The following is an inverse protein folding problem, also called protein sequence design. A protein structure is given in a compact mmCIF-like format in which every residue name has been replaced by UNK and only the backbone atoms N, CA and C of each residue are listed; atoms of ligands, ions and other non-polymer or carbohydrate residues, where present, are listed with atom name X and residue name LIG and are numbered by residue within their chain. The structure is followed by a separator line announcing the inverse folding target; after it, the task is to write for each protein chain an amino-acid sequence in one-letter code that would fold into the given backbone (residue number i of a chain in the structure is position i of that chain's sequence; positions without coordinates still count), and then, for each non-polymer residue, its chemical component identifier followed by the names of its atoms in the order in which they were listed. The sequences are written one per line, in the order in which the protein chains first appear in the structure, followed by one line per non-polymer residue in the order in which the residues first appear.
data_IF_303518709797
#
_entry.id   IF_303518709797
#
_cell.length_a   1.000
_cell.length_b   1.000
_cell.length_c   1.000
_cell.angle_alpha   90.00
_cell.angle_beta   90.00
_cell.angle_gamma   90.00
#
_symmetry.space_group_name_H-M   'P 1'
#
loop_
_entity.id
_entity.type
_entity.pdbx_description
1 polymer ?
#
# COMPACT_ATOMS: atom_id res chain seq x y z
N UNK A 1 13.40 26.94 33.37
CA UNK A 1 13.55 26.81 32.03
C UNK A 1 14.87 26.07 31.96
N UNK A 2 16.06 26.17 32.64
CA UNK A 2 17.03 25.90 32.22
C UNK A 2 17.06 23.57 32.68
N UNK A 3 16.82 23.90 33.97
CA UNK A 3 16.52 22.46 34.35
C UNK A 3 15.56 21.65 33.64
N UNK A 4 14.71 22.09 33.01
CA UNK A 4 13.54 21.52 32.25
C UNK A 4 14.24 21.09 31.07
N UNK A 5 15.16 21.75 30.25
CA UNK A 5 15.63 21.46 28.95
C UNK A 5 17.13 20.54 29.69
N UNK A 6 17.38 20.46 30.92
CA UNK A 6 18.37 18.82 31.37
C UNK A 6 17.23 17.82 31.75
N UNK A 7 16.52 17.93 32.09
CA UNK A 7 15.67 16.87 32.04
C UNK A 7 15.01 16.26 30.56
N UNK A 8 15.15 16.99 29.74
CA UNK A 8 14.75 16.42 28.24
C UNK A 8 15.76 15.85 27.67
N UNK A 9 17.09 17.00 27.77
CA UNK A 9 18.40 16.44 27.50
C UNK A 9 18.57 15.00 27.39
N UNK A 10 18.61 14.68 29.30
CA UNK A 10 18.81 13.43 30.04
C UNK A 10 18.48 12.28 29.43
N UNK A 11 16.97 12.46 29.13
CA UNK A 11 15.46 11.64 28.54
C UNK A 11 16.33 11.32 27.13
N UNK A 12 16.78 12.47 26.35
CA UNK A 12 16.84 12.31 24.49
C UNK A 12 18.18 11.40 24.72
N UNK A 13 19.18 11.52 25.58
CA UNK A 13 20.53 10.61 25.38
C UNK A 13 21.10 11.20 24.19
N UNK A 14 21.02 11.93 23.67
CA UNK A 14 21.73 12.57 22.70
C UNK A 14 21.33 12.69 21.61
N UNK A 15 20.01 12.12 21.36
CA UNK A 15 19.11 12.35 20.01
C UNK A 15 18.42 13.50 19.96
N UNK A 16 18.70 14.40 19.06
CA UNK A 16 18.09 15.85 19.17
C UNK A 16 16.63 15.83 18.80
N UNK A 17 16.12 14.51 18.02
CA UNK A 17 15.17 14.47 17.44
C UNK A 17 13.84 13.96 18.69
N UNK A 18 14.70 13.32 19.90
CA UNK A 18 14.07 12.83 20.70
C UNK A 18 13.55 14.26 21.76
N UNK A 19 14.73 15.20 21.80
CA UNK A 19 14.80 16.34 22.95
C UNK A 19 13.60 17.03 22.30
N UNK A 20 13.04 16.73 20.54
CA UNK A 20 12.25 17.90 19.68
C UNK A 20 11.05 17.80 20.50
N UNK A 21 10.68 16.24 19.94
CA UNK A 21 9.99 15.37 20.01
C UNK A 21 9.04 15.93 21.71
N UNK A 22 9.92 15.64 22.66
CA UNK A 22 9.70 15.76 23.71
C UNK A 22 9.12 17.46 24.44
N UNK A 23 9.60 18.09 23.48
CA UNK A 23 9.47 19.36 23.80
C UNK A 23 7.94 20.25 23.00
N UNK A 24 7.98 19.14 21.81
CA UNK A 24 6.90 19.98 21.00
C UNK A 24 5.26 19.33 21.43
N UNK A 25 5.42 17.67 21.78
CA UNK A 25 4.62 17.37 22.93
C UNK A 25 4.21 18.16 23.93
N UNK A 26 5.52 18.62 24.87
CA UNK A 26 5.67 19.23 26.21
C UNK A 26 4.61 20.64 26.21
N UNK A 27 5.17 21.73 24.92
CA UNK A 27 3.73 22.72 24.37
C UNK A 27 2.78 22.56 24.03
N UNK A 28 2.58 21.32 23.26
CA UNK A 28 0.97 20.80 22.87
C UNK A 28 0.26 20.26 23.93
N UNK A 29 0.68 20.00 25.16
CA UNK A 29 0.01 19.30 26.20
C UNK A 29 0.03 20.48 27.49
N UNK A 30 0.42 21.51 27.11
CA UNK A 30 0.17 22.80 27.80
C UNK A 30 -1.00 23.51 27.71
N UNK A 31 -1.70 23.78 28.81
CA UNK A 31 -2.71 24.17 29.26
C UNK A 31 -2.79 25.85 29.00
N UNK A 32 -3.41 26.86 28.35
CA UNK A 32 -2.97 28.17 27.91
C UNK A 32 -3.54 28.80 29.73
N UNK A 33 -2.37 29.62 29.80
CA UNK A 33 -2.84 30.49 30.76
C UNK A 33 -4.26 31.83 30.58
N UNK A 34 -4.70 31.82 31.78
CA UNK A 34 -5.37 33.68 31.39
C UNK A 34 -4.92 34.84 30.72
N UNK A 35 -3.62 34.59 30.86
CA UNK A 35 -2.80 35.59 30.37
C UNK A 35 -2.36 35.15 29.11
N UNK A 36 -3.14 34.44 28.15
CA UNK A 36 -2.47 33.83 26.75
C UNK A 36 -1.66 32.83 26.75
N UNK A 37 -0.27 32.90 27.83
CA UNK A 37 0.73 32.67 27.87
C UNK A 37 0.80 30.56 28.02
N UNK A 38 1.74 30.20 27.38
CA UNK A 38 1.79 28.58 27.50
C UNK A 38 3.08 28.47 28.60
N UNK A 39 2.54 27.51 29.69
CA UNK A 39 3.73 27.18 30.56
C UNK A 39 3.60 25.79 30.74
N UNK A 40 4.91 25.43 30.27
CA UNK A 40 5.60 23.99 30.80
C UNK A 40 5.42 23.85 31.99
N UNK A 41 5.26 22.50 32.78
CA UNK A 41 5.72 22.01 34.06
C UNK A 41 6.66 21.07 34.02
N UNK A 42 7.10 21.20 35.13
CA UNK A 42 8.23 19.83 34.97
C UNK A 42 6.54 18.54 35.16
N UNK A 43 5.90 18.54 35.39
CA UNK A 43 4.44 17.47 35.79
C UNK A 43 4.49 16.75 34.41
N UNK A 44 4.22 17.78 33.59
CA UNK A 44 3.80 17.90 31.86
C UNK A 44 5.39 16.79 31.38
N UNK A 45 6.10 17.13 31.52
CA UNK A 45 7.13 16.64 30.85
C UNK A 45 7.40 15.55 31.51
N UNK A 46 7.56 14.95 32.77
CA UNK A 46 7.68 13.95 32.83
C UNK A 46 6.71 12.87 33.10
N UNK A 47 5.23 13.94 32.77
CA UNK A 47 4.34 12.34 32.45
C UNK A 47 4.54 12.00 31.02
N UNK A 48 4.77 12.88 30.16
CA UNK A 48 5.03 12.86 28.49
C UNK A 48 6.19 11.66 28.63
N UNK A 49 7.36 11.73 29.71
CA UNK A 49 8.62 10.85 29.55
C UNK A 49 8.36 9.65 29.79
N UNK A 50 7.28 9.51 31.14
CA UNK A 50 6.53 8.23 31.54
C UNK A 50 5.69 7.77 31.05
N UNK A 51 4.98 7.78 29.61
CA UNK A 51 4.48 7.61 28.46
C UNK A 51 5.33 6.76 27.86
N UNK A 52 5.77 5.45 27.76
CA UNK A 52 6.31 4.47 26.95
C UNK A 52 6.79 4.84 25.62
N UNK A 53 7.64 5.68 25.41
CA UNK A 53 7.95 6.47 23.95
C UNK A 53 7.97 5.37 23.30
N UNK A 54 7.41 4.57 22.02
CA UNK A 54 7.48 4.36 21.18
C UNK A 54 8.51 4.68 20.20
N UNK A 55 9.39 5.52 20.61
CA UNK A 55 10.14 5.84 19.76
C UNK A 55 10.71 4.48 18.90
N UNK A 56 10.11 4.38 17.39
CA UNK A 56 10.52 3.28 16.49
C UNK A 56 11.92 4.30 15.85
N UNK A 57 12.45 3.68 16.05
CA UNK A 57 14.28 4.21 15.19
C UNK A 57 13.61 4.39 13.85
N UNK A 58 13.65 5.23 13.21
CA UNK A 58 13.03 5.71 11.83
C UNK A 58 14.05 4.71 10.87
N UNK A 59 15.58 4.21 11.46
CA UNK A 59 16.73 3.96 10.55
C UNK A 59 16.75 2.26 11.36
N UNK A 60 15.91 2.02 12.05
CA UNK A 60 16.31 0.90 12.84
C UNK A 60 15.56 -0.41 12.75
N UNK A 61 15.73 -1.50 13.65
CA UNK A 61 15.30 -2.63 13.09
C UNK A 61 13.44 -2.66 13.58
N UNK A 62 12.70 -2.34 14.65
CA UNK A 62 11.94 -2.22 14.94
C UNK A 62 10.88 -1.63 14.25
N UNK A 63 11.20 -0.40 12.77
CA UNK A 63 10.18 0.01 12.26
C UNK A 63 10.12 -1.16 11.33
N UNK A 64 11.19 -2.08 10.45
CA UNK A 64 10.90 -2.61 9.79
C UNK A 64 10.05 -3.82 10.17
N UNK A 65 10.30 -4.12 11.43
CA UNK A 65 9.09 -5.28 12.31
C UNK A 65 7.94 -4.65 12.07
N UNK A 66 7.88 -3.45 12.84
CA UNK A 66 6.64 -3.18 12.98
C UNK A 66 5.73 -3.30 11.66
N UNK A 67 6.42 -2.76 10.29
CA UNK A 67 5.62 -2.81 9.43
C UNK A 67 5.37 -4.08 8.52
N UNK A 68 6.34 -4.93 8.86
CA UNK A 68 6.22 -6.46 8.07
C UNK A 68 5.37 -7.42 9.01
N UNK A 69 4.64 -7.29 10.40
CA UNK A 69 4.01 -7.58 11.44
C UNK A 69 2.84 -6.96 10.53
N UNK A 70 2.90 -5.72 10.04
CA UNK A 70 1.53 -4.99 9.99
C UNK A 70 0.87 -5.68 8.49
N UNK A 71 2.25 -5.79 7.72
CA UNK A 71 1.72 -5.75 6.05
C UNK A 71 1.32 -7.43 6.13
N UNK A 72 2.19 -8.02 6.87
CA UNK A 72 1.39 -10.02 7.26
C UNK A 72 0.18 -10.29 7.78
N UNK A 73 -0.45 -9.11 8.85
CA UNK A 73 -1.74 -9.54 9.81
C UNK A 73 -2.57 -9.17 8.67
N UNK A 74 -2.24 -8.17 7.71
CA UNK A 74 -3.47 -7.56 6.52
C UNK A 74 -3.57 -9.19 5.63
N UNK A 75 -2.43 -9.05 4.90
CA UNK A 75 -1.96 -10.65 3.84
C UNK A 75 -2.76 -11.68 4.66
N UNK A 76 -2.85 -11.97 5.92
CA UNK A 76 -3.71 -13.33 6.83
C UNK A 76 -5.03 -12.94 6.77
N UNK A 77 -5.28 -12.02 6.79
CA UNK A 77 -6.55 -11.61 7.07
C UNK A 77 -6.85 -11.35 8.50
N UNK A 78 -5.62 -11.30 9.37
CA UNK A 78 -6.15 -10.74 10.72
C UNK A 78 -6.22 -9.67 11.00
N UNK A 79 -7.67 -9.04 10.84
CA UNK A 79 -7.83 -7.65 11.08
C UNK A 79 -7.71 -6.59 12.54
N UNK A 80 -7.51 -8.12 13.65
CA UNK A 80 -7.44 -6.99 15.16
C UNK A 80 -5.93 -6.73 15.31
N UNK A 81 -5.06 -7.79 14.55
CA UNK A 81 -3.38 -7.36 14.90
C UNK A 81 -3.08 -6.62 13.73
N UNK A 82 -4.00 -6.69 12.73
CA UNK A 82 -3.54 -5.58 11.79
C UNK A 82 -3.93 -4.09 12.14
N UNK A 83 -4.87 -4.30 13.38
CA UNK A 83 -4.90 -2.53 13.88
C UNK A 83 -4.34 -2.66 14.96
N UNK A 84 -3.11 -3.80 16.03
CA UNK A 84 -2.75 -3.28 16.75
C UNK A 84 -1.78 -2.54 15.94
N UNK A 85 -0.65 -3.41 14.94
CA UNK A 85 0.23 -2.91 14.83
C UNK A 85 -0.05 -1.62 13.66
N UNK A 86 -0.97 -1.02 13.31
CA UNK A 86 -1.38 0.04 12.86
C UNK A 86 -0.91 1.22 14.12
N UNK A 87 -1.78 1.44 15.02
CA UNK A 87 -1.79 1.65 15.94
C UNK A 87 -0.42 2.09 16.74
N UNK A 88 0.48 0.95 16.75
CA UNK A 88 1.53 0.81 17.19
C UNK A 88 2.74 1.66 16.89
N UNK A 89 2.82 1.55 15.15
CA UNK A 89 2.80 2.47 14.37
C UNK A 89 2.42 3.76 14.21
N UNK A 90 1.49 4.22 14.26
CA UNK A 90 0.84 5.65 14.33
C UNK A 90 1.46 6.27 16.01
N UNK A 91 1.52 5.53 17.13
CA UNK A 91 1.73 5.98 17.98
C UNK A 91 3.50 6.06 18.16
N UNK A 92 4.03 5.60 17.60
CA UNK A 92 5.66 5.69 17.67
C UNK A 92 6.08 6.92 16.25
N UNK A 93 4.69 7.53 16.19
CA UNK A 93 5.53 8.80 15.07
C UNK A 93 5.90 7.96 13.69
N UNK A 94 5.56 6.53 13.21
CA UNK A 94 5.93 6.43 12.07
C UNK A 94 5.41 7.45 11.11
N UNK A 95 5.73 7.18 9.45
CA UNK A 95 5.51 8.44 8.50
C UNK A 95 4.28 7.90 8.07
N UNK A 96 2.66 8.51 8.41
CA UNK A 96 1.40 7.48 7.55
C UNK A 96 1.44 7.88 6.24
N UNK A 97 2.40 8.35 5.60
CA UNK A 97 2.15 8.45 4.17
C UNK A 97 3.45 6.93 3.58
N UNK A 98 4.12 6.96 4.65
CA UNK A 98 4.80 5.46 4.57
C UNK A 98 4.06 4.02 4.60
N UNK A 99 3.04 4.26 6.07
CA UNK A 99 2.21 3.32 5.90
C UNK A 99 1.09 3.35 4.82
N UNK A 100 0.91 4.25 4.21
CA UNK A 100 0.09 4.44 3.15
C UNK A 100 0.32 3.38 1.99
N UNK A 101 1.42 3.91 1.53
CA UNK A 101 2.42 3.25 0.30
C UNK A 101 2.52 1.63 0.48
N UNK A 102 2.55 1.32 1.86
CA UNK A 102 2.66 -0.19 1.94
C UNK A 102 1.10 -0.61 1.94
N UNK A 103 0.09 -0.19 2.13
CA UNK A 103 -1.50 -0.86 1.89
C UNK A 103 -1.78 -0.78 0.46
N UNK A 104 -1.01 0.59 -0.49
CA UNK A 104 -1.44 0.72 -1.75
C UNK A 104 -0.55 -0.97 -1.99
N UNK A 105 0.53 -1.45 -2.19
CA UNK A 105 1.33 -2.10 -2.70
C UNK A 105 0.97 -3.67 -2.17
N UNK A 106 0.37 -3.75 -0.71
CA UNK A 106 -0.02 -4.58 -0.52
C UNK A 106 -1.86 -5.01 -1.43
N UNK A 107 -2.31 -4.41 -1.84
CA UNK A 107 -3.55 -3.94 -2.62
C UNK A 107 -3.73 -4.57 -3.88
N UNK A 108 -2.90 -4.40 -4.33
CA UNK A 108 -2.51 -4.89 -5.91
C UNK A 108 -1.44 -6.49 -5.34
N UNK A 109 -0.99 -6.35 -4.56
CA UNK A 109 0.30 -7.78 -4.46
C UNK A 109 -0.14 -9.46 -3.98
N UNK A 110 -1.63 -8.88 -2.41
CA UNK A 110 -2.03 -9.77 -2.24
C UNK A 110 -3.66 -9.64 -2.23
N UNK A 111 -4.26 -8.73 -2.84
CA UNK A 111 -6.03 -9.01 -3.53
C UNK A 111 -5.61 -8.87 -4.77
N UNK A 112 -4.97 -8.03 -4.96
CA UNK A 112 -5.12 -7.93 -6.60
C UNK A 112 -6.74 -7.62 -7.46
N UNK A 113 -6.76 -9.33 -8.45
CA UNK A 113 -8.24 -8.78 -9.30
C UNK A 113 -9.16 -10.02 -8.52
N UNK A 114 -8.94 -10.19 -7.28
CA UNK A 114 -10.09 -10.45 -6.31
C UNK A 114 -10.95 -9.68 -5.70
N UNK A 115 -10.55 -8.52 -5.44
CA UNK A 115 -11.27 -7.71 -5.25
C UNK A 115 -10.32 -6.07 -5.85
N UNK A 116 -10.75 -5.54 -7.11
CA UNK A 116 -10.04 -4.31 -7.43
C UNK A 116 -10.59 -2.73 -6.98
N UNK A 117 -11.26 -3.36 -6.04
CA UNK A 117 -12.12 -1.80 -5.18
C UNK A 117 -10.92 -1.79 -3.85
N UNK A 118 -9.93 -2.57 -3.68
CA UNK A 118 -8.94 -2.49 -2.41
C UNK A 118 -7.68 -1.48 -2.79
N UNK A 119 -7.58 -1.43 -4.30
CA UNK A 119 -6.73 -0.56 -4.94
C UNK A 119 -6.87 0.89 -4.33
N UNK A 120 -7.92 1.18 -4.94
CA UNK A 120 -9.16 2.42 -4.98
C UNK A 120 -8.90 2.62 -3.59
N UNK A 121 -9.42 2.00 -2.58
CA UNK A 121 -9.82 2.37 -1.10
C UNK A 121 -8.47 2.60 -0.47
N UNK A 122 -6.94 1.93 -0.62
CA UNK A 122 -6.05 2.29 -0.36
C UNK A 122 -5.05 3.67 -0.93
N UNK A 123 -5.52 3.93 -2.04
CA UNK A 123 -5.72 5.14 -2.36
C UNK A 123 -5.97 6.62 -1.93
N UNK A 124 -7.24 6.05 -1.92
CA UNK A 124 -8.39 7.23 -1.15
C UNK A 124 -7.52 7.42 0.53
N UNK A 125 -7.38 6.37 0.86
CA UNK A 125 -6.48 6.56 2.66
C UNK A 125 -5.53 7.75 2.06
N UNK A 126 -4.38 7.03 1.65
CA UNK A 126 -3.32 7.73 1.46
C UNK A 126 -3.77 8.97 0.95
N UNK A 127 -4.25 8.99 -0.13
CA UNK A 127 -5.10 10.84 -0.50
C UNK A 127 -5.22 11.28 0.76
N UNK A 128 -5.85 10.86 1.36
CA UNK A 128 -6.44 11.39 2.77
C UNK A 128 -5.65 12.20 3.53
N UNK A 129 -4.48 11.17 3.72
CA UNK A 129 -3.25 11.24 4.49
C UNK A 129 -2.76 13.10 4.22
N UNK A 130 -2.58 12.80 2.45
CA UNK A 130 -1.97 13.62 2.61
C UNK A 130 -2.72 15.37 2.87
N UNK A 131 -4.02 15.36 2.06
CA UNK A 131 -4.85 16.14 2.44
C UNK A 131 -5.16 16.62 3.93
N UNK A 132 -5.52 15.69 4.49
CA UNK A 132 -6.37 16.03 6.03
C UNK A 132 -4.90 16.05 7.14
N UNK A 133 -3.75 15.26 6.69
CA UNK A 133 -3.10 14.94 8.01
C UNK A 133 -3.50 14.40 9.07
N UNK A 134 -2.59 13.96 9.98
CA UNK A 134 -2.77 13.77 11.15
C UNK A 134 -3.22 14.42 12.43
N UNK A 135 -3.61 14.07 13.56
CA UNK A 135 -4.34 12.81 13.96
C UNK A 135 -5.64 12.48 13.51
N UNK A 136 -6.84 13.22 12.64
CA UNK A 136 -7.73 12.93 11.75
C UNK A 136 -7.35 11.55 10.80
N UNK A 137 -6.20 11.84 9.72
CA UNK A 137 -6.22 10.82 8.83
C UNK A 137 -5.93 9.23 9.37
N UNK A 138 -5.61 9.15 10.94
CA UNK A 138 -5.47 7.57 11.42
C UNK A 138 -6.87 7.32 10.91
N UNK A 139 -8.27 7.86 10.98
CA UNK A 139 -9.84 6.55 10.47
C UNK A 139 -9.39 6.47 9.35
N UNK A 140 -8.58 6.73 8.26
CA UNK A 140 -8.77 6.85 6.97
C UNK A 140 -7.76 5.87 6.69
N UNK A 141 -6.70 5.36 7.28
CA UNK A 141 -5.95 4.04 7.51
C UNK A 141 -6.49 3.18 7.95
N UNK A 142 -6.95 3.69 8.91
CA UNK A 142 -7.58 2.28 9.86
C UNK A 142 -8.93 1.95 8.77
N UNK A 143 -9.94 2.35 8.77
CA UNK A 143 -10.62 2.13 7.79
C UNK A 143 -9.94 1.20 6.58
N UNK A 144 -9.15 1.67 5.62
CA UNK A 144 -8.52 0.68 4.68
C UNK A 144 -7.76 -0.24 4.84
N UNK A 145 -7.21 -0.61 6.21
CA UNK A 145 -6.43 -1.29 6.76
C UNK A 145 -7.72 -2.65 6.94
N UNK A 146 -8.92 -2.52 7.31
CA UNK A 146 -10.03 -3.19 8.05
C UNK A 146 -10.50 -4.15 6.59
N UNK A 147 -10.88 -3.11 5.25
CA UNK A 147 -11.59 -3.44 4.05
C UNK A 147 -10.51 -4.23 3.27
N UNK A 148 -8.98 -3.90 3.18
CA UNK A 148 -8.12 -5.17 3.31
C UNK A 148 -7.58 -6.46 3.60
N UNK A 149 -7.27 -5.90 5.13
CA UNK A 149 -7.34 -7.41 5.44
C UNK A 149 -8.69 -8.28 5.39
N UNK A 150 -10.01 -8.13 5.41
CA UNK A 150 -11.75 -8.22 5.01
C UNK A 150 -11.52 -8.52 3.12
N UNK A 151 -10.95 -8.33 2.58
CA UNK A 151 -11.05 -8.62 1.49
C UNK A 151 -10.76 -9.89 1.04
N UNK A 152 -10.82 -10.23 -0.27
CA UNK A 152 -10.83 -11.95 -0.75
C UNK A 152 -8.97 -12.01 -0.99
N UNK A 153 -8.01 -12.89 -0.93
CA UNK A 153 -7.09 -12.90 -1.34
C UNK A 153 -6.52 -13.40 -2.43
N UNK A 154 -5.86 -12.61 -3.23
CA UNK A 154 -5.08 -13.38 -4.32
C UNK A 154 -3.98 -12.79 -4.53
N UNK A 155 -2.24 -13.56 -5.27
CA UNK A 155 -1.17 -12.94 -5.66
C UNK A 155 -1.22 -13.56 -6.93
N UNK A 156 -2.30 -13.19 -7.97
CA UNK A 156 -2.39 -13.85 -9.36
C UNK A 156 -1.65 -12.80 -10.12
N UNK A 157 -2.05 -11.36 -9.92
CA UNK A 157 -1.55 -10.27 -10.14
C UNK A 157 0.08 -9.92 -10.09
N UNK A 158 0.87 -10.54 -9.22
CA UNK A 158 2.18 -10.28 -9.07
C UNK A 158 2.78 -11.45 -9.71
N UNK A 159 2.17 -12.67 -9.52
CA UNK A 159 2.44 -14.29 -10.22
C UNK A 159 2.63 -13.92 -11.87
N UNK A 160 1.40 -13.07 -12.55
CA UNK A 160 1.68 -12.89 -14.16
C UNK A 160 2.82 -11.97 -14.02
N UNK A 161 2.87 -10.88 -13.71
CA UNK A 161 4.07 -9.95 -13.80
C UNK A 161 5.45 -10.70 -13.84
N UNK A 162 5.41 -11.23 -12.53
CA UNK A 162 7.07 -12.36 -12.34
C UNK A 162 6.93 -13.11 -13.54
N UNK A 163 6.20 -13.89 -13.79
CA UNK A 163 6.77 -15.20 -15.27
C UNK A 163 7.06 -14.04 -16.42
N UNK A 164 5.64 -12.98 -16.78
CA UNK A 164 6.29 -12.06 -17.62
C UNK A 164 7.54 -11.68 -18.05
N UNK A 165 7.86 -11.22 -16.49
CA UNK A 165 9.11 -10.53 -16.23
C UNK A 165 10.45 -11.46 -16.09
N UNK A 166 10.05 -12.30 -15.97
CA UNK A 166 10.72 -13.90 -16.67
C UNK A 166 11.60 -14.01 -17.70
N UNK A 167 10.33 -14.29 -18.17
CA UNK A 167 10.48 -14.85 -19.88
C UNK A 167 11.28 -13.66 -20.71
N UNK A 168 10.93 -12.19 -20.37
CA UNK A 168 11.75 -11.05 -20.69
C UNK A 168 13.10 -10.90 -20.42
N UNK A 169 13.43 -11.44 -19.75
CA UNK A 169 14.88 -11.58 -19.01
C UNK A 169 15.46 -12.81 -19.67
N UNK A 170 15.10 -14.00 -20.30
CA UNK A 170 15.43 -14.92 -20.78
C UNK A 170 15.67 -15.10 -22.26
N UNK A 171 14.45 -13.76 -22.81
CA UNK A 171 13.85 -13.59 -24.01
C UNK A 171 14.54 -12.23 -24.42
N UNK A 172 15.57 -10.99 -24.34
CA UNK A 172 15.71 -10.21 -23.88
C UNK A 172 15.45 -9.25 -25.92
N UNK A 173 15.71 -10.18 -27.08
CA UNK A 173 16.12 -9.98 -28.30
C UNK A 173 14.47 -10.04 -29.01
N UNK A 174 13.76 -10.47 -28.52
CA UNK A 174 12.20 -10.69 -29.42
C UNK A 174 11.44 -9.70 -29.57
N UNK A 175 11.45 -9.59 -31.46
CA UNK A 175 11.18 -8.35 -31.67
C UNK A 175 9.53 -8.36 -31.29
N UNK A 176 8.73 -6.66 -31.64
CA UNK A 176 7.47 -6.73 -31.83
C UNK A 176 7.02 -7.59 -33.30
N UNK A 177 6.15 -8.61 -33.02
CA UNK A 177 5.61 -8.48 -34.51
C UNK A 177 5.11 -7.84 -35.18
N UNK A 178 5.47 -7.90 -36.37
CA UNK A 178 5.22 -7.05 -37.82
C UNK A 178 3.89 -6.31 -37.53
N UNK A 179 2.98 -7.13 -37.04
CA UNK A 179 1.32 -6.62 -37.70
C UNK A 179 0.98 -5.89 -36.31
N UNK A 180 2.04 -6.07 -35.35
CA UNK A 180 1.52 -4.87 -33.97
C UNK A 180 2.49 -3.75 -34.10
N UNK A 181 3.30 -3.42 -34.73
CA UNK A 181 4.30 -2.46 -35.34
C UNK A 181 3.45 -0.96 -35.49
N UNK A 182 3.53 0.05 -35.16
CA UNK A 182 3.30 1.12 -35.50
C UNK A 182 3.81 1.29 -37.01
N UNK A 183 3.00 1.76 -38.23
CA UNK A 183 3.21 2.20 -39.32
C UNK A 183 3.88 3.80 -39.69
N UNK A 184 4.33 4.57 -38.99
CA UNK A 184 4.16 5.73 -39.14
C UNK A 184 5.02 6.22 -40.31
N UNK A 185 6.02 5.89 -40.95
CA UNK A 185 7.07 6.84 -41.60
C UNK A 185 6.75 5.98 -43.30
N UNK A 186 6.85 6.46 -44.38
CA UNK A 186 6.64 5.74 -45.50
C UNK A 186 7.45 4.42 -45.57
N UNK A 187 9.13 4.36 -45.16
CA UNK A 187 9.46 2.79 -45.27
C UNK A 187 9.00 1.92 -44.13
N UNK A 188 8.34 2.40 -42.75
CA UNK A 188 8.14 1.67 -42.41
C UNK A 188 6.65 0.90 -42.59
N UNK A 189 6.16 1.43 -43.54
CA UNK A 189 4.89 0.72 -44.56
C UNK A 189 5.44 0.22 -45.29
N UNK A 190 6.47 0.47 -46.02
CA UNK A 190 6.83 -0.24 -47.21
C UNK A 190 7.59 -2.07 -47.18
N UNK A 191 8.32 -1.87 -45.69
CA UNK A 191 8.42 -3.05 -44.93
C UNK A 191 7.99 -3.98 -44.18
N UNK A 192 6.72 -3.27 -44.92
CA UNK A 192 5.71 -4.19 -44.12
C UNK A 192 5.12 -4.03 -42.57
N UNK A 193 5.22 -3.03 -41.81
CA UNK A 193 4.65 -2.74 -40.12
C UNK A 193 3.11 -2.63 -40.30
N UNK A 194 2.64 -3.03 -39.36
CA UNK A 194 1.02 -3.34 -39.20
C UNK A 194 0.24 -4.11 -40.58
N UNK A 195 0.80 -4.38 -41.36
CA UNK A 195 0.35 -5.00 -42.40
C UNK A 195 -0.07 -6.64 -41.29
N UNK A 196 -1.77 -7.04 -41.76
CA UNK A 196 -1.91 -8.12 -40.96
C UNK A 196 -2.66 -7.83 -39.70
N UNK A 197 -2.47 -6.31 -39.04
CA UNK A 197 -3.52 -5.94 -37.83
C UNK A 197 -4.95 -6.32 -37.95
N UNK A 198 -5.21 -6.72 -37.34
CA UNK A 198 -6.90 -7.13 -37.22
C UNK A 198 -7.58 -6.27 -35.78
N UNK A 199 -7.87 -4.63 -36.51
CA UNK A 199 -8.72 -3.59 -35.59
C UNK A 199 -10.56 -4.67 -34.61
N UNK A 200 -9.93 -4.91 -33.29
CA UNK A 200 -10.90 -6.03 -33.09
C UNK A 200 -12.50 -5.37 -33.18
N UNK A 201 -12.56 -4.03 -33.25
CA UNK A 201 -13.92 -3.34 -33.46
C UNK A 201 -14.26 -3.66 -34.93
N UNK A 202 -13.92 -3.97 -35.71
CA UNK A 202 -14.45 -3.86 -37.35
C UNK A 202 -14.71 -5.59 -36.76
N UNK A 203 -15.18 -6.44 -36.29
CA UNK A 203 -15.45 -7.39 -36.07
C UNK A 203 -16.42 -7.84 -35.17
N UNK A 204 -17.22 -9.08 -35.49
CA UNK A 204 -18.79 -9.27 -34.01
C UNK A 204 -18.24 -9.45 -33.08
N UNK A 205 -18.45 -9.22 -32.22
CA UNK A 205 -17.82 -9.26 -30.30
C UNK A 205 -17.64 -11.14 -30.49
N UNK A 206 -16.18 -11.23 -30.00
CA UNK A 206 -16.47 -12.54 -30.36
C UNK A 206 -15.74 -13.28 -31.18
N UNK A 207 -15.90 -12.84 -32.56
CA UNK A 207 -15.16 -13.44 -33.95
C UNK A 207 -14.04 -14.12 -33.90
N UNK A 208 -14.16 -15.57 -34.25
CA UNK A 208 -12.88 -16.17 -34.39
C UNK A 208 -11.99 -15.22 -35.38
N UNK A 209 -12.80 -15.16 -36.13
CA UNK A 209 -11.43 -14.12 -37.38
C UNK A 209 -11.06 -12.91 -37.09
N UNK A 210 -11.52 -12.57 -35.72
CA UNK A 210 -10.82 -11.36 -35.09
C UNK A 210 -9.58 -11.65 -34.39
N UNK A 211 -9.42 -12.92 -34.45
CA UNK A 211 -8.33 -13.47 -33.47
C UNK A 211 -6.48 -12.95 -34.07
N UNK A 212 -5.91 -12.92 -33.07
CA UNK A 212 -4.55 -12.75 -33.60
C UNK A 212 -3.40 -12.98 -32.82
N UNK A 213 -2.52 -13.47 -32.95
CA UNK A 213 -1.46 -13.46 -31.58
C UNK A 213 -0.95 -12.36 -32.06
N UNK A 214 -0.49 -12.16 -30.08
CA UNK A 214 0.42 -10.75 -29.65
C UNK A 214 1.48 -10.74 -29.13
N UNK A 215 2.21 -11.95 -28.61
CA UNK A 215 3.30 -12.18 -28.26
C UNK A 215 4.27 -12.49 -29.12
N UNK A 216 5.26 -12.20 -29.32
CA UNK A 216 6.44 -12.70 -30.18
C UNK A 216 6.41 -14.11 -30.34
N UNK A 217 7.02 -14.64 -31.56
CA UNK A 217 6.87 -16.18 -31.84
C UNK A 217 7.74 -17.19 -31.07
N UNK A 218 8.44 -16.54 -30.26
CA UNK A 218 9.19 -17.56 -29.36
C UNK A 218 8.83 -17.70 -27.95
N UNK A 219 7.74 -16.64 -27.75
CA UNK A 219 6.52 -17.18 -26.65
C UNK A 219 5.09 -17.08 -26.83
N UNK A 220 5.01 -17.73 -27.95
CA UNK A 220 3.22 -18.29 -28.59
C UNK A 220 3.09 -19.55 -27.96
N UNK A 221 1.64 -18.88 -27.51
CA UNK A 221 0.80 -19.76 -26.22
C UNK A 221 1.30 -20.02 -25.23
N UNK A 222 2.31 -18.92 -24.54
CA UNK A 222 2.07 -18.53 -23.25
C UNK A 222 1.10 -17.94 -22.41
N UNK A 223 1.00 -18.42 -21.42
CA UNK A 223 0.03 -17.79 -20.71
C UNK A 223 0.64 -17.59 -18.89
N UNK A 224 0.41 -16.07 -19.04
CA UNK A 224 1.23 -15.46 -17.46
C UNK A 224 -0.29 -15.27 -16.68
N UNK A 225 -1.12 -15.37 -16.93
CA UNK A 225 -2.24 -14.74 -16.22
C UNK A 225 -3.51 -16.07 -16.35
N UNK A 226 -3.89 -16.68 -15.01
CA UNK A 226 -4.79 -17.61 -15.00
C UNK A 226 -5.96 -16.75 -13.70
N UNK A 227 -6.94 -16.51 -14.31
CA UNK A 227 -7.84 -16.45 -13.24
C UNK A 227 -8.45 -17.75 -12.31
N UNK A 228 -7.75 -17.57 -11.05
CA UNK A 228 -8.08 -18.17 -10.02
C UNK A 228 -9.66 -18.08 -9.94
N UNK A 229 -10.27 -19.23 -9.78
CA UNK A 229 -12.08 -19.92 -9.22
C UNK A 229 -11.69 -18.95 -7.91
N UNK A 230 -12.84 -17.70 -7.71
CA UNK A 230 -13.11 -17.20 -6.56
C UNK A 230 -13.31 -18.10 -5.37
N UNK A 231 -12.44 -18.31 -4.39
CA UNK A 231 -12.36 -19.18 -3.15
C UNK A 231 -13.45 -18.96 -2.18
N UNK A 232 -14.76 -18.22 -2.99
CA UNK A 232 -15.54 -17.78 -1.88
C UNK A 232 -16.82 -18.04 -2.65
N UNK A 233 -17.83 -19.49 -2.48
CA UNK A 233 -18.81 -19.50 -2.97
C UNK A 233 -20.01 -18.72 -2.88
N UNK A 234 -20.92 -18.28 -4.10
CA UNK A 234 -22.12 -17.57 -3.97
C UNK A 234 -22.91 -19.06 -3.16
N UNK A 235 -23.25 -18.23 -1.97
CA UNK A 235 -24.66 -19.04 -0.93
C UNK A 235 -24.14 -19.41 0.45
N UNK A 236 -24.13 -18.47 1.42
CA UNK A 236 -24.19 -18.30 2.92
C UNK A 236 -25.40 -17.99 3.14
N UNK A 237 -26.73 -18.49 2.44
CA UNK A 237 -28.12 -18.53 2.82
C UNK A 237 -28.17 -18.57 4.45
N UNK A 238 -28.53 -18.39 5.88
CA UNK A 238 -28.72 -18.39 6.71
C UNK A 238 -29.97 -19.56 6.97
N UNK A 239 -30.09 -20.48 6.72
CA UNK A 239 -30.99 -21.18 7.24
C UNK A 239 -31.20 -20.54 8.24
N UNK A 240 -32.77 -20.53 8.26
CA UNK A 240 -33.54 -20.01 9.43
C UNK A 240 -34.09 -21.48 9.59
N UNK A 241 -33.40 -22.38 11.14
CA UNK A 241 -34.44 -23.47 11.48
C UNK A 241 -34.89 -22.20 12.59
N UNK A 242 -35.89 -22.33 12.85
CA UNK A 242 -36.81 -21.57 14.17
C UNK A 242 -37.94 -23.08 14.41
N UNK A 243 -37.49 -24.14 15.66
CA UNK A 243 -39.12 -24.03 16.64
C UNK A 243 -37.97 -25.19 17.86
#
# INVERSE_FOLDING_TARGET
AEALLRIIATYAAGDARVALNVLEFAVNSAEPRPDGTLRVTEDVVREIIRRPILFSDKSGEEHYNLISAFIKSVRHSDADAALYWLARMLEAGEDPLFIARRLVILASEDIGLADPQALVQAVAAMQAVHFVGLPEAKLALTQATLYLARAPKSNAVLRAYRAAESDVRDHPREPVPLHLRNPVTALMREVGYGVGYKYIHDYEPGSPDAEMPCLPEALRGRKYFEMEANPHPEGASPEREGT
#
